data_IF_124080656420
#
_entry.id   IF_124080656420
#
_cell.length_a   1.000
_cell.length_b   1.000
_cell.length_c   1.000
_cell.angle_alpha   90.00
_cell.angle_beta   90.00
_cell.angle_gamma   90.00
#
_symmetry.space_group_name_H-M   'P 1'
#
loop_
_entity.id
_entity.type
_entity.pdbx_description
1 polymer ?
#
# COMPACT_ATOMS: atom_id res chain seq x y z
N UNK A 1 21.30 -15.76 -6.49
CA UNK A 1 20.42 -16.53 -6.62
C UNK A 1 18.68 -15.57 -6.66
N UNK A 2 18.07 -14.91 -7.16
CA UNK A 2 17.18 -14.15 -6.69
C UNK A 2 15.44 -14.41 -7.18
N UNK A 3 15.61 -15.12 -7.14
CA UNK A 3 13.87 -15.94 -7.33
C UNK A 3 12.80 -14.55 -6.41
N UNK A 4 11.87 -14.32 -7.24
CA UNK A 4 10.87 -13.61 -6.40
C UNK A 4 10.18 -14.39 -5.47
N UNK A 5 10.32 -13.40 -4.34
CA UNK A 5 9.73 -13.91 -3.02
C UNK A 5 7.54 -13.31 -3.20
N UNK A 6 7.09 -14.32 -3.10
CA UNK A 6 5.23 -13.50 -3.59
C UNK A 6 4.85 -13.50 -1.73
N UNK A 7 4.26 -12.55 -1.45
CA UNK A 7 4.01 -12.06 0.05
C UNK A 7 1.96 -11.99 -0.73
N UNK A 8 1.37 -12.48 -0.32
CA UNK A 8 0.03 -12.88 -0.93
C UNK A 8 -0.85 -11.57 0.10
N UNK A 9 -0.50 -11.31 1.48
CA UNK A 9 -1.00 -10.03 1.56
C UNK A 9 -0.76 -8.70 1.11
N UNK A 10 0.44 -8.52 -0.29
CA UNK A 10 0.52 -6.98 -0.93
C UNK A 10 -0.33 -7.62 -2.48
N UNK A 11 -1.30 -8.60 -2.29
CA UNK A 11 -2.15 -8.04 -3.36
C UNK A 11 -2.93 -7.02 -3.75
N UNK A 12 -3.36 -7.03 -4.75
CA UNK A 12 -3.93 -5.20 -4.73
C UNK A 12 -5.36 -5.69 -4.37
N UNK A 13 -5.71 -4.26 -3.70
CA UNK A 13 -6.89 -4.22 -3.78
C UNK A 13 -8.46 -4.75 -3.72
N UNK A 14 -9.18 -5.73 -3.37
CA UNK A 14 -10.58 -5.93 -3.95
C UNK A 14 -11.16 -4.48 -3.93
N UNK A 15 -11.46 -4.24 -5.05
CA UNK A 15 -12.52 -2.67 -5.59
C UNK A 15 -14.05 -2.54 -5.62
N UNK A 16 -14.02 -4.29 -5.57
CA UNK A 16 -16.17 -4.60 -5.36
C UNK A 16 -16.36 -4.40 -6.67
N UNK A 17 -17.31 -3.81 -6.25
CA UNK A 17 -18.26 -3.08 -7.75
C UNK A 17 -17.93 -2.08 -8.63
N UNK A 18 -16.48 -1.40 -7.73
CA UNK A 18 -15.83 -0.23 -8.74
C UNK A 18 -14.90 -1.09 -9.23
N UNK A 19 -14.57 -2.31 -9.31
CA UNK A 19 -13.46 -2.76 -10.17
C UNK A 19 -13.41 -2.72 -11.55
N UNK A 20 -12.38 -2.24 -12.26
CA UNK A 20 -12.14 -2.01 -13.73
C UNK A 20 -13.37 -0.91 -14.36
N UNK A 21 -13.38 -0.12 -13.47
CA UNK A 21 -14.05 1.00 -13.63
C UNK A 21 -13.55 2.48 -13.57
N UNK A 22 -13.68 3.22 -14.71
CA UNK A 22 -12.81 4.42 -14.57
C UNK A 22 -13.36 5.65 -14.09
N UNK A 23 -12.98 6.90 -13.99
CA UNK A 23 -13.77 7.85 -13.30
C UNK A 23 -14.43 8.34 -13.90
N UNK A 24 -15.06 8.15 -15.24
CA UNK A 24 -16.28 8.34 -15.75
C UNK A 24 -17.49 7.50 -15.79
N UNK A 25 -16.90 6.60 -15.74
CA UNK A 25 -18.01 5.03 -15.34
C UNK A 25 -18.57 5.47 -14.12
N UNK A 26 -17.99 6.04 -12.94
CA UNK A 26 -18.11 5.96 -11.74
C UNK A 26 -19.10 7.06 -11.12
N UNK A 27 -18.77 8.46 -11.86
CA UNK A 27 -19.13 9.54 -11.90
C UNK A 27 -20.82 9.53 -12.12
N UNK A 28 -21.53 10.09 -10.54
CA UNK A 28 -22.80 10.41 -10.98
C UNK A 28 -23.37 9.23 -9.87
N UNK A 29 -22.44 8.19 -9.70
CA UNK A 29 -22.99 6.71 -9.15
C UNK A 29 -23.45 7.31 -7.80
N UNK A 30 -24.40 7.01 -6.83
CA UNK A 30 -24.71 7.46 -5.31
C UNK A 30 -23.85 6.81 -4.50
N UNK A 31 -23.06 5.45 -4.69
CA UNK A 31 -22.62 4.91 -3.53
C UNK A 31 -20.89 5.29 -4.08
N UNK A 32 -20.64 5.78 -5.35
CA UNK A 32 -19.57 6.39 -5.52
C UNK A 32 -18.89 7.49 -4.74
N UNK A 33 -19.99 8.49 -4.91
CA UNK A 33 -20.25 10.01 -3.95
C UNK A 33 -20.22 9.83 -2.93
N UNK A 34 -21.32 8.82 -2.45
CA UNK A 34 -20.69 8.63 -0.86
C UNK A 34 -19.49 8.02 -0.34
N UNK A 35 -18.40 7.45 -1.24
CA UNK A 35 -17.46 6.67 -1.18
C UNK A 35 -16.51 8.00 -0.48
N UNK A 36 -16.40 8.78 -1.78
CA UNK A 36 -15.27 9.55 -1.93
C UNK A 36 -16.06 11.20 -0.52
N UNK A 37 -17.16 11.32 -0.56
CA UNK A 37 -17.83 11.84 0.67
C UNK A 37 -17.18 11.31 2.19
N UNK A 38 -17.18 10.13 2.24
CA UNK A 38 -16.15 9.63 3.24
C UNK A 38 -15.21 9.93 3.50
N UNK A 39 -14.25 10.44 2.41
CA UNK A 39 -12.41 10.06 2.48
C UNK A 39 -12.06 9.63 1.93
N UNK A 40 -12.87 7.94 1.36
CA UNK A 40 -12.41 6.96 1.23
C UNK A 40 -12.32 5.97 2.63
N UNK A 41 -13.28 6.08 3.42
CA UNK A 41 -13.47 5.57 4.82
C UNK A 41 -14.01 4.62 4.52
N UNK A 42 -15.51 4.68 4.01
CA UNK A 42 -16.07 3.69 3.54
C UNK A 42 -15.56 2.16 2.95
N UNK A 43 -16.06 1.28 2.86
CA UNK A 43 -15.58 -0.27 2.17
C UNK A 43 -15.98 0.42 0.89
N UNK A 44 -15.31 -0.49 -0.20
CA UNK A 44 -15.49 -0.15 -1.82
C UNK A 44 -16.87 -0.87 -1.34
N UNK A 45 -17.97 -0.98 -2.38
CA UNK A 45 -18.84 -1.81 -1.96
C UNK A 45 -18.79 -3.15 -2.99
N UNK A 46 -19.14 -3.91 -2.16
CA UNK A 46 -18.45 -5.65 -2.33
C UNK A 46 -17.33 -5.99 -2.09
N UNK A 47 -16.46 -4.58 -1.34
CA UNK A 47 -14.89 -5.10 -1.55
C UNK A 47 -14.30 -5.03 -0.17
N UNK A 48 -13.25 -4.49 -0.32
CA UNK A 48 -12.65 -4.34 1.16
C UNK A 48 -12.85 -3.11 1.30
N UNK A 49 -12.38 -3.02 2.94
CA UNK A 49 -12.22 -1.40 2.87
C UNK A 49 -11.21 -0.87 3.35
N UNK A 50 -10.70 0.42 3.90
CA UNK A 50 -9.25 0.88 4.28
C UNK A 50 -8.77 0.38 4.97
N UNK A 51 -9.61 0.16 6.48
CA UNK A 51 -9.26 -0.88 7.77
C UNK A 51 -8.90 -2.56 7.24
N UNK A 52 -9.47 -3.14 6.08
CA UNK A 52 -9.27 -4.26 6.00
C UNK A 52 -7.36 -4.48 5.69
N UNK A 53 -7.36 -3.47 4.75
CA UNK A 53 -5.99 -3.17 3.71
C UNK A 53 -4.95 -2.82 4.58
N UNK A 54 -5.31 -2.37 5.18
CA UNK A 54 -4.05 -1.71 6.45
C UNK A 54 -4.04 -2.98 7.18
N UNK A 55 -5.32 -3.94 7.71
CA UNK A 55 -4.72 -4.92 8.60
C UNK A 55 -3.79 -6.10 7.87
N UNK A 56 -4.35 -6.47 6.73
CA UNK A 56 -3.07 -6.99 5.84
C UNK A 56 -2.02 -6.65 5.30
N UNK A 57 -1.88 -5.29 4.95
CA UNK A 57 -0.90 -4.95 3.90
C UNK A 57 0.70 -4.93 5.68
N UNK A 58 0.00 -4.32 6.85
CA UNK A 58 0.61 -4.71 8.24
C UNK A 58 1.26 -6.13 8.13
N UNK A 59 0.36 -6.54 8.45
CA UNK A 59 0.69 -8.34 8.11
C UNK A 59 1.36 -8.77 7.68
N UNK A 60 1.79 -8.31 5.88
CA UNK A 60 2.50 -8.59 4.92
C UNK A 60 3.63 -7.76 4.89
N UNK A 61 3.98 -6.37 5.80
CA UNK A 61 4.95 -6.04 5.63
C UNK A 61 5.82 -6.25 6.78
N UNK A 62 5.43 -7.09 8.13
CA UNK A 62 6.01 -7.98 9.32
C UNK A 62 6.62 -8.83 8.83
N UNK A 63 5.91 -10.11 7.91
CA UNK A 63 6.30 -11.45 7.22
C UNK A 63 7.26 -10.71 6.42
N UNK A 64 7.36 -9.57 5.49
CA UNK A 64 8.54 -9.06 4.27
C UNK A 64 9.75 -8.63 5.43
N UNK A 65 9.45 -7.95 6.50
CA UNK A 65 10.45 -8.08 7.35
C UNK A 65 11.55 -9.09 8.22
N UNK A 66 10.27 -10.09 8.57
CA UNK A 66 11.00 -11.28 9.14
C UNK A 66 11.90 -12.14 7.81
N UNK A 67 11.52 -12.20 6.94
CA UNK A 67 12.09 -12.96 5.70
C UNK A 67 13.60 -12.24 5.76
N UNK A 68 13.72 -11.05 5.83
CA UNK A 68 15.05 -10.17 5.66
C UNK A 68 15.89 -10.29 6.56
N UNK A 69 15.34 -10.47 8.27
CA UNK A 69 16.08 -11.19 9.13
C UNK A 69 16.26 -12.49 8.79
N UNK A 70 15.65 -13.18 8.68
CA UNK A 70 16.29 -14.52 8.76
C UNK A 70 17.27 -15.12 7.54
N UNK A 71 16.86 -14.20 6.01
CA UNK A 71 17.42 -14.35 5.55
C UNK A 71 19.24 -13.75 5.05
N UNK A 72 19.23 -12.72 6.10
CA UNK A 72 20.00 -11.75 6.03
C UNK A 72 20.21 -10.54 5.46
N UNK A 73 19.05 -10.20 4.30
CA UNK A 73 18.82 -9.57 3.50
C UNK A 73 18.93 -8.32 3.61
N UNK A 74 19.74 -7.41 3.55
CA UNK A 74 20.07 -5.89 3.68
C UNK A 74 19.70 -4.72 2.60
N UNK A 75 19.23 -5.48 1.65
CA UNK A 75 18.80 -4.66 0.18
C UNK A 75 17.89 -5.80 -0.60
N UNK A 76 16.60 -5.01 -0.63
CA UNK A 76 15.40 -5.78 -1.34
C UNK A 76 14.14 -4.57 -2.24
N UNK A 77 14.17 -4.94 -3.29
CA UNK A 77 13.01 -4.41 -3.89
C UNK A 77 11.79 -5.08 -4.02
N UNK A 78 10.69 -3.95 -3.46
CA UNK A 78 9.61 -4.76 -3.28
C UNK A 78 8.74 -3.91 -4.34
N UNK A 79 8.25 -4.92 -5.02
CA UNK A 79 7.02 -4.44 -6.43
C UNK A 79 5.27 -5.12 -5.42
N UNK A 80 4.99 -3.91 -5.00
CA UNK A 80 3.79 -3.86 -4.97
C UNK A 80 2.62 -2.82 -6.25
N UNK A 81 1.35 -3.06 -5.88
CA UNK A 81 0.45 -1.73 -6.54
C UNK A 81 0.25 -0.61 -5.62
N UNK A 82 0.02 0.26 -6.78
CA UNK A 82 -0.66 1.49 -5.96
C UNK A 82 -1.34 1.98 -4.27
N UNK A 83 -2.60 1.32 -4.54
CA UNK A 83 -2.87 0.85 -2.95
C UNK A 83 -2.34 0.32 -2.08
N UNK A 84 -1.77 -0.38 -2.12
CA UNK A 84 -1.07 -0.86 -1.08
C UNK A 84 0.06 -0.39 -0.99
N UNK A 85 0.34 0.47 -2.01
CA UNK A 85 1.66 1.50 -1.56
C UNK A 85 0.76 2.84 -0.81
N UNK A 86 0.06 3.06 -1.07
CA UNK A 86 -0.49 4.08 -0.06
C UNK A 86 -0.47 3.78 1.05
N UNK A 87 -1.32 2.54 1.26
CA UNK A 87 -2.01 1.96 2.91
C UNK A 87 -0.44 2.01 3.60
N UNK A 88 0.47 0.97 2.99
CA UNK A 88 1.81 0.89 3.57
C UNK A 88 2.51 2.03 4.18
N UNK A 89 2.48 3.45 3.87
CA UNK A 89 3.14 4.33 3.79
C UNK A 89 2.47 5.23 4.36
N UNK A 90 0.78 5.02 4.48
CA UNK A 90 0.47 5.97 5.51
C UNK A 90 0.87 5.39 6.78
N UNK A 91 0.78 4.18 6.95
CA UNK A 91 1.18 3.41 8.69
C UNK A 91 2.67 3.67 9.10
N UNK A 92 3.20 3.51 7.88
CA UNK A 92 5.02 3.65 7.94
C UNK A 92 6.23 4.73 8.15
N UNK A 93 5.91 5.35 6.78
CA UNK A 93 6.51 6.37 6.22
C UNK A 93 7.22 7.60 7.35
N UNK A 94 7.77 7.52 6.76
CA UNK A 94 8.39 9.34 7.40
C UNK A 94 9.10 9.86 6.58
N UNK A 95 8.80 10.99 6.50
CA UNK A 95 8.04 12.13 6.96
C UNK A 95 6.80 11.51 6.44
N UNK A 96 5.23 12.01 7.73
CA UNK A 96 4.35 11.81 7.30
C UNK A 96 3.58 12.76 6.40
N UNK A 97 2.76 12.29 5.51
CA UNK A 97 1.87 12.47 4.44
C UNK A 97 0.55 12.36 4.39
N UNK A 98 -0.29 13.00 4.18
CA UNK A 98 -2.26 12.36 3.52
C UNK A 98 -1.79 11.34 3.44
N UNK A 99 -2.85 10.53 2.91
CA UNK A 99 -3.19 9.09 2.36
C UNK A 99 -2.59 9.03 0.77
N UNK A 100 -3.60 10.32 0.04
CA UNK A 100 -3.77 10.10 -1.10
C UNK A 100 -2.08 10.65 -1.72
N UNK A 101 -1.07 11.31 -1.38
CA UNK A 101 0.16 12.19 -1.26
C UNK A 101 1.11 10.62 -1.69
N UNK A 102 0.92 9.65 -1.32
CA UNK A 102 1.73 8.57 -1.56
C UNK A 102 1.14 7.86 -2.89
N UNK A 103 0.33 8.21 -3.51
CA UNK A 103 0.33 7.62 -4.69
C UNK A 103 1.55 8.23 -5.51
N UNK A 104 1.69 7.10 -6.49
CA UNK A 104 2.29 7.16 -7.71
C UNK A 104 2.06 6.18 -9.37
N UNK A 105 2.62 6.88 -10.21
CA UNK A 105 2.58 6.00 -11.04
C UNK A 105 3.14 4.84 -11.25
N UNK A 106 2.78 3.93 -12.21
CA UNK A 106 3.28 3.03 -12.14
C UNK A 106 4.68 2.99 -12.59
N UNK A 107 5.37 2.14 -12.47
CA UNK A 107 7.04 2.26 -12.59
C UNK A 107 7.61 3.13 -11.55
N UNK A 108 7.22 3.98 -11.18
CA UNK A 108 7.70 4.78 -9.78
C UNK A 108 7.48 4.05 -8.18
N UNK A 109 8.39 5.20 -7.52
CA UNK A 109 8.45 4.31 -6.51
C UNK A 109 9.40 4.87 -5.36
N UNK A 110 9.42 4.77 -4.22
CA UNK A 110 10.75 5.68 -3.55
C UNK A 110 11.71 4.25 -3.19
N UNK A 111 13.22 4.93 -2.32
CA UNK A 111 13.64 4.27 -1.92
C UNK A 111 13.68 4.71 -0.68
N UNK A 112 14.04 3.86 0.70
CA UNK A 112 14.04 4.42 1.97
C UNK A 112 14.78 3.33 2.37
N UNK A 113 15.18 3.76 3.92
CA UNK A 113 15.66 3.03 5.10
C UNK A 113 14.75 2.45 5.63
N UNK A 114 14.46 1.24 6.26
CA UNK A 114 13.62 0.33 7.17
C UNK A 114 14.55 0.29 8.70
N UNK A 115 13.84 1.15 9.45
CA UNK A 115 14.20 1.05 11.02
C UNK A 115 13.11 0.28 11.80
N UNK A 116 13.96 -1.10 12.93
CA UNK A 116 12.81 -1.16 13.77
C UNK A 116 12.47 -0.24 14.93
N UNK A 117 11.92 -0.15 15.31
CA UNK A 117 11.34 0.72 16.79
C UNK A 117 10.52 -0.18 17.22
N UNK A 118 10.55 -0.29 18.31
CA UNK A 118 10.19 -1.56 19.38
C UNK A 118 9.78 -2.92 18.94
N UNK A 119 8.69 -3.14 19.11
CA UNK A 119 7.80 -3.93 17.89
C UNK A 119 6.81 -4.12 16.85
N UNK A 120 7.70 -2.92 16.13
CA UNK A 120 7.48 -2.36 14.95
C UNK A 120 7.83 -1.85 13.88
N UNK A 121 8.00 -0.87 13.17
CA UNK A 121 8.51 -0.41 12.26
C UNK A 121 8.70 1.21 11.46
N UNK A 122 9.60 1.92 11.24
CA UNK A 122 9.22 2.79 9.95
C UNK A 122 9.93 3.01 9.16
N UNK A 123 9.57 3.50 8.01
CA UNK A 123 10.14 3.59 6.58
C UNK A 123 10.10 5.11 6.23
N UNK A 124 11.50 5.00 6.31
CA UNK A 124 12.24 6.40 6.04
C UNK A 124 12.63 6.72 4.72
N UNK A 125 12.00 7.43 3.97
CA UNK A 125 11.79 7.98 2.90
C UNK A 125 13.41 8.60 2.45
N UNK A 126 14.02 7.98 1.42
CA UNK A 126 15.64 8.85 1.14
C UNK A 126 15.08 9.36 0.16
N UNK A 127 14.70 8.92 -1.43
CA UNK A 127 14.36 9.51 -2.41
C UNK A 127 13.13 8.82 -3.62
N UNK A 128 12.68 9.87 -4.17
CA UNK A 128 11.73 9.18 -5.23
C UNK A 128 12.63 9.11 -6.22
N UNK A 129 11.78 7.74 -6.76
CA UNK A 129 12.12 6.87 -8.00
C UNK A 129 10.95 7.11 -8.91
N UNK A 130 11.20 7.75 -9.79
CA UNK A 130 10.65 8.02 -11.40
C UNK A 130 11.19 7.14 -12.69
N UNK A 131 10.10 6.75 -13.17
CA UNK A 131 10.61 6.10 -14.51
C UNK A 131 10.78 6.92 -16.25
#
# INVERSE_FOLDING_TARGET
NNLPIIIENFRETDFGLFENKNYEELNGRKDYQEWIDSNGELPFPNGESKEDIRVRVEAGFHQMMKICEEEKITRAACVIHGGIMMSLMDKYAVPKREYFEWQVKNGCGFTAEVEKVEDDYRICIVNRVYS
#
